data_IF_357654514188
#
_entry.id   IF_357654514188
#
_cell.length_a   1.000
_cell.length_b   1.000
_cell.length_c   1.000
_cell.angle_alpha   90.00
_cell.angle_beta   90.00
_cell.angle_gamma   90.00
#
_symmetry.space_group_name_H-M   'P 1'
#
loop_
_entity.id
_entity.type
_entity.pdbx_description
1 polymer ?
#
# COMPACT_ATOMS: atom_id res chain seq x y z
N UNK A 1 -20.52 11.06 6.32
CA UNK A 1 -20.74 10.25 4.76
C UNK A 1 -20.27 9.03 5.06
N UNK A 2 -20.34 8.32 3.73
CA UNK A 2 -21.08 6.74 4.56
C UNK A 2 -19.34 6.26 3.65
N UNK A 3 -18.66 5.27 4.76
CA UNK A 3 -17.65 4.66 3.65
C UNK A 3 -17.56 4.28 2.62
N UNK A 4 -16.95 4.74 1.75
CA UNK A 4 -16.43 4.14 0.41
C UNK A 4 -15.31 2.83 0.25
N UNK A 5 -15.49 2.14 -0.38
CA UNK A 5 -14.58 1.02 -0.76
C UNK A 5 -14.27 0.59 -2.09
N UNK A 6 -13.17 0.78 -2.86
CA UNK A 6 -12.77 0.52 -4.22
C UNK A 6 -12.08 -0.80 -4.10
N UNK A 7 -12.50 -1.75 -4.88
CA UNK A 7 -11.66 -2.72 -4.63
C UNK A 7 -10.89 -2.64 -6.06
N UNK A 8 -9.55 -2.54 -5.85
CA UNK A 8 -8.72 -2.33 -7.47
C UNK A 8 -8.27 -3.53 -7.84
N UNK A 9 -8.49 -4.92 -6.92
CA UNK A 9 -7.77 -6.53 -7.08
C UNK A 9 -6.65 -7.22 -6.34
N UNK A 10 -6.88 -8.40 -5.98
CA UNK A 10 -6.57 -9.19 -4.83
C UNK A 10 -6.52 -8.65 -3.42
N UNK A 11 -5.38 -8.02 -3.30
CA UNK A 11 -5.37 -7.67 -1.61
C UNK A 11 -5.24 -5.31 -1.81
N UNK A 12 -5.58 -5.32 -2.63
CA UNK A 12 -5.67 -3.65 -3.15
C UNK A 12 -6.64 -3.02 -3.19
N UNK A 13 -7.04 -2.34 -2.28
CA UNK A 13 -8.10 -1.48 -1.73
C UNK A 13 -8.06 -0.17 -1.44
N UNK A 14 -8.49 0.61 -1.90
CA UNK A 14 -8.80 2.34 -1.43
C UNK A 14 -9.95 2.05 -0.81
N UNK A 15 -9.49 2.59 0.69
CA UNK A 15 -10.80 3.11 1.97
C UNK A 15 -11.05 4.54 1.56
N UNK A 16 -12.38 5.41 1.59
CA UNK A 16 -12.03 6.57 2.22
C UNK A 16 -12.93 6.57 3.58
N UNK A 17 -12.74 7.26 4.27
CA UNK A 17 -13.89 8.00 5.39
C UNK A 17 -13.31 9.16 5.86
N UNK A 18 -14.34 9.68 6.33
CA UNK A 18 -14.16 11.04 7.29
C UNK A 18 -12.61 11.98 6.72
N UNK A 19 -12.54 12.01 5.26
CA UNK A 19 -12.05 12.74 4.50
C UNK A 19 -10.76 11.76 4.20
N UNK A 20 -10.21 10.97 5.21
CA UNK A 20 -8.85 9.88 5.16
C UNK A 20 -9.02 8.95 4.29
N UNK A 21 -8.06 9.26 3.05
CA UNK A 21 -7.86 7.81 2.13
C UNK A 21 -6.87 6.58 2.30
N UNK A 22 -7.05 5.89 2.72
CA UNK A 22 -6.57 4.57 3.16
C UNK A 22 -6.04 3.31 2.18
N UNK A 23 -5.08 3.10 1.56
CA UNK A 23 -4.71 2.49 -0.12
C UNK A 23 -4.25 1.10 1.18
N UNK A 24 -4.62 -0.67 0.41
CA UNK A 24 -4.35 -1.51 0.91
C UNK A 24 -2.75 -2.40 0.19
N UNK A 25 -1.98 -3.04 0.81
CA UNK A 25 -1.36 -3.63 0.14
C UNK A 25 -1.34 -3.51 -2.00
N UNK A 26 -0.66 -2.34 -2.12
CA UNK A 26 -0.93 -1.61 -2.93
C UNK A 26 -0.15 -2.47 -4.39
N UNK A 27 -0.72 -2.62 -5.18
CA UNK A 27 0.03 -3.68 -6.45
C UNK A 27 -0.59 -2.91 -7.90
N UNK A 28 -0.24 -2.36 -8.29
CA UNK A 28 -0.29 -1.54 -9.33
C UNK A 28 0.74 -1.91 -11.13
N UNK A 29 0.22 -3.43 -10.87
CA UNK A 29 0.85 -4.23 -12.03
C UNK A 29 -0.09 -4.88 -12.35
N UNK A 30 0.10 -5.08 -14.16
CA UNK A 30 -0.79 -5.97 -14.59
C UNK A 30 -0.31 -7.82 -14.50
N UNK A 31 0.91 -7.84 -14.03
CA UNK A 31 1.89 -8.85 -13.62
C UNK A 31 2.34 -8.86 -12.36
N UNK A 32 3.18 -10.12 -12.05
CA UNK A 32 3.70 -9.72 -11.01
C UNK A 32 4.73 -11.59 -11.20
N UNK A 33 5.77 -11.98 -11.74
CA UNK A 33 6.53 -12.80 -11.85
C UNK A 33 5.47 -13.29 -13.20
N UNK A 34 5.22 -15.12 -13.22
CA UNK A 34 4.66 -15.35 -14.24
C UNK A 34 3.22 -15.37 -13.97
N UNK A 35 2.54 -14.67 -12.39
CA UNK A 35 0.63 -14.16 -12.30
C UNK A 35 0.81 -12.97 -13.40
N UNK A 36 -0.59 -13.28 -13.94
CA UNK A 36 -1.60 -12.60 -14.47
C UNK A 36 -2.49 -11.88 -13.76
N UNK A 37 -3.03 -10.53 -13.67
CA UNK A 37 -4.30 -10.33 -13.38
C UNK A 37 -5.23 -10.14 -14.25
N UNK A 38 -6.11 -10.95 -13.55
CA UNK A 38 -6.98 -11.59 -14.11
C UNK A 38 -8.53 -10.36 -14.25
N UNK A 39 -8.97 -10.58 -12.69
CA UNK A 39 -9.98 -9.39 -11.66
C UNK A 39 -9.40 -8.17 -11.33
N UNK A 40 -10.40 -7.20 -11.43
CA UNK A 40 -9.70 -5.77 -11.00
C UNK A 40 -9.18 -5.27 -12.12
N UNK A 41 -9.71 -3.47 -11.90
CA UNK A 41 -8.94 -2.76 -12.82
C UNK A 41 -7.56 -2.53 -12.06
N UNK A 42 -6.57 -2.30 -13.35
CA UNK A 42 -4.97 -1.77 -12.72
C UNK A 42 -5.77 -0.38 -12.21
N UNK A 43 -5.46 -0.10 -10.71
CA UNK A 43 -5.72 1.19 -10.05
C UNK A 43 -5.19 2.24 -10.97
N UNK A 44 -5.96 3.29 -11.42
CA UNK A 44 -5.51 4.07 -12.11
C UNK A 44 -4.93 5.16 -11.47
N UNK A 45 -3.94 6.52 -11.97
CA UNK A 45 -3.09 7.23 -11.33
C UNK A 45 -3.99 8.06 -9.86
N UNK A 46 -4.99 8.01 -9.87
CA UNK A 46 -5.62 8.98 -8.63
C UNK A 46 -5.52 8.24 -7.72
N UNK A 47 -5.28 6.55 -7.82
CA UNK A 47 -5.42 5.73 -6.67
C UNK A 47 -4.33 5.58 -5.94
N UNK A 48 -2.83 6.17 -6.38
CA UNK A 48 -1.53 6.55 -5.80
C UNK A 48 -1.74 7.53 -4.91
N UNK A 49 -2.90 8.97 -5.13
CA UNK A 49 -3.03 9.46 -3.43
C UNK A 49 -3.56 8.61 -2.25
N UNK A 50 -2.94 8.79 -1.56
CA UNK A 50 -3.59 7.62 0.15
C UNK A 50 -2.72 9.02 1.12
N UNK A 51 -3.24 8.82 2.02
CA UNK A 51 -2.81 9.55 3.06
C UNK A 51 -1.57 8.22 4.06
N UNK A 52 -2.32 7.10 3.85
CA UNK A 52 -1.98 5.98 4.57
C UNK A 52 -1.61 4.99 3.62
N UNK A 53 -0.64 4.08 3.24
CA UNK A 53 -0.86 3.20 2.65
C UNK A 53 -0.38 1.96 3.77
N UNK A 54 -1.09 0.85 3.93
CA UNK A 54 -1.12 -0.07 4.97
C UNK A 54 -0.27 -1.69 3.78
N UNK A 55 0.72 -2.25 4.48
CA UNK A 55 1.25 -3.70 4.00
C UNK A 55 1.38 -4.55 4.71
N UNK A 56 0.19 -5.58 4.22
CA UNK A 56 -0.02 -6.46 5.53
C UNK A 56 1.42 -7.55 5.91
N UNK A 57 1.47 -7.68 5.01
CA UNK A 57 3.30 -9.20 5.12
C UNK A 57 3.80 -8.83 4.32
N UNK A 58 5.27 -9.17 4.23
CA UNK A 58 5.90 -9.21 3.00
C UNK A 58 6.13 -10.24 1.74
N UNK A 59 5.24 -10.59 1.36
CA UNK A 59 5.09 -11.78 0.16
C UNK A 59 5.11 -10.71 -0.70
N UNK A 60 5.62 -10.76 -2.25
CA UNK A 60 5.86 -9.59 -3.10
C UNK A 60 4.44 -9.56 -3.67
N UNK A 61 3.25 -10.04 -3.60
CA UNK A 61 1.62 -10.01 -3.99
C UNK A 61 1.27 -8.96 -3.37
N UNK A 62 1.76 -8.93 -1.90
CA UNK A 62 1.33 -7.70 -0.83
C UNK A 62 2.51 -6.46 -0.95
N UNK A 63 3.55 -6.88 -1.18
CA UNK A 63 4.60 -5.71 -0.32
C UNK A 63 5.33 -5.61 -2.17
N UNK A 64 5.04 -4.72 -3.08
CA UNK A 64 5.32 -4.56 -4.22
C UNK A 64 6.45 -3.26 -4.72
N UNK A 65 7.57 -3.25 -4.30
CA UNK A 65 8.08 -2.06 -4.35
C UNK A 65 7.70 -1.22 -5.10
N UNK A 66 7.89 -1.35 -6.72
CA UNK A 66 7.64 -0.73 -7.48
C UNK A 66 6.26 0.32 -7.70
N UNK A 67 5.54 -0.37 -6.58
CA UNK A 67 4.36 0.14 -6.96
C UNK A 67 3.95 1.22 -5.55
N UNK A 68 5.05 0.84 -4.58
CA UNK A 68 4.99 1.54 -3.28
C UNK A 68 5.82 2.99 -3.84
N UNK A 69 6.75 2.72 -4.86
CA UNK A 69 7.59 3.78 -5.57
C UNK A 69 7.08 5.31 -6.01
N UNK A 70 5.37 4.52 -6.35
CA UNK A 70 4.71 5.71 -7.28
C UNK A 70 3.79 5.90 -6.32
N UNK A 71 3.84 6.18 -5.20
CA UNK A 71 2.70 6.56 -4.21
C UNK A 71 2.79 8.19 -3.94
N UNK A 72 1.79 8.98 -4.01
CA UNK A 72 2.30 10.31 -3.20
C UNK A 72 3.27 10.35 -2.24
N UNK A 73 4.40 11.23 -3.05
CA UNK A 73 5.15 12.18 -1.85
C UNK A 73 4.36 12.38 -0.49
N UNK A 74 5.16 11.70 0.75
CA UNK A 74 4.34 11.76 1.84
C UNK A 74 3.15 11.31 2.51
N UNK A 75 3.14 10.43 1.43
CA UNK A 75 2.12 9.02 2.16
C UNK A 75 3.03 8.36 3.37
N UNK A 76 2.24 8.03 4.20
CA UNK A 76 2.48 7.28 5.59
C UNK A 76 1.96 6.06 4.78
N UNK A 77 3.36 5.11 5.07
CA UNK A 77 3.44 3.54 5.26
C UNK A 77 3.71 2.76 6.26
N UNK A 78 2.85 2.20 6.51
CA UNK A 78 2.85 1.69 7.61
C UNK A 78 2.94 0.10 7.03
N UNK A 79 4.32 -0.80 7.77
CA UNK A 79 4.44 -1.90 7.46
C UNK A 79 4.85 -3.05 8.42
N UNK A 80 4.79 -4.12 8.69
CA UNK A 80 5.02 -4.84 9.80
C UNK A 80 6.40 -4.55 10.76
N UNK A 81 6.90 -4.82 11.77
CA UNK A 81 7.74 -4.92 12.76
C UNK A 81 9.09 -5.36 11.84
N UNK A 82 10.25 -4.94 11.41
CA UNK A 82 11.21 -5.89 11.28
C UNK A 82 11.33 -5.96 9.61
N UNK A 83 10.23 -5.16 9.43
CA UNK A 83 10.24 -5.10 7.64
C UNK A 83 11.08 -4.30 6.97
N UNK A 84 12.04 -3.55 7.47
CA UNK A 84 12.86 -2.21 7.12
C UNK A 84 14.46 -3.74 7.30
N UNK A 85 14.69 -4.10 8.07
CA UNK A 85 15.64 -5.51 8.04
C UNK A 85 15.40 -6.26 7.32
N UNK A 86 14.31 -6.98 6.93
CA UNK A 86 14.02 -8.06 6.12
C UNK A 86 13.76 -7.71 4.45
N UNK A 87 13.88 -6.45 4.32
CA UNK A 87 13.69 -5.57 3.15
C UNK A 87 14.54 -4.29 2.95
N UNK A 88 15.57 -4.31 2.94
CA UNK A 88 15.90 -3.29 2.31
C UNK A 88 15.86 -2.25 1.47
N UNK A 89 15.06 -2.49 0.36
CA UNK A 89 14.57 -1.92 -0.53
C UNK A 89 13.71 -1.03 -0.07
N UNK A 90 12.81 -1.06 1.20
CA UNK A 90 12.16 -0.57 1.96
C UNK A 90 12.46 0.84 1.99
N UNK A 91 13.98 0.98 2.33
CA UNK A 91 14.80 2.04 2.52
C UNK A 91 15.21 3.32 1.59
N UNK A 92 14.81 2.53 0.29
CA UNK A 92 15.00 3.59 -0.51
C UNK A 92 13.55 4.49 -0.99
N UNK A 93 12.76 4.01 -0.44
CA UNK A 93 11.03 4.48 -0.66
C UNK A 93 11.72 6.21 0.21
N UNK A 94 12.46 6.46 -0.43
CA UNK A 94 12.83 8.07 0.43
C UNK A 94 11.26 9.42 0.46
N UNK A 95 10.89 8.85 -0.61
CA UNK A 95 9.71 10.15 -0.48
C UNK A 95 8.54 10.10 0.03
N UNK A 96 8.42 8.69 0.64
CA UNK A 96 7.33 8.04 1.72
C UNK A 96 7.87 7.60 3.42
N UNK A 97 6.97 8.23 4.47
CA UNK A 97 6.89 8.16 6.06
C UNK A 97 6.80 7.05 6.00
N UNK A 98 8.07 5.77 6.10
CA UNK A 98 7.90 4.17 6.22
C UNK A 98 7.60 3.99 8.00
N UNK A 99 6.89 3.40 8.53
CA UNK A 99 6.65 3.41 10.00
C UNK A 99 6.51 1.51 10.08
N UNK A 100 7.01 1.17 11.20
CA UNK A 100 7.14 -0.29 11.29
C UNK A 100 6.05 -0.26 12.59
N UNK A 101 4.80 -1.10 12.66
CA UNK A 101 3.88 -1.45 13.18
C UNK A 101 3.96 -2.91 13.93
N UNK A 102 3.40 -3.23 15.13
CA UNK A 102 3.37 -4.70 15.59
C UNK A 102 1.89 -4.73 15.92
N UNK A 103 1.51 -5.94 16.15
CA UNK A 103 -0.03 -5.70 16.83
C UNK A 103 0.21 -5.24 17.52
N UNK A 104 -1.29 -4.11 18.21
CA UNK A 104 -1.54 -3.67 19.17
C UNK A 104 -0.75 -2.17 19.48
N UNK A 105 0.10 -2.08 18.34
CA UNK A 105 0.61 -0.36 18.39
C UNK A 105 -0.81 0.65 17.33
N UNK A 106 -0.94 1.74 17.81
CA UNK A 106 -1.86 2.72 17.56
C UNK A 106 -1.05 3.83 17.29
N UNK A 107 -1.50 4.34 15.80
CA UNK A 107 -1.36 5.53 15.49
C UNK A 107 -2.33 6.89 14.53
N UNK A 108 -1.77 7.56 14.19
CA UNK A 108 -2.82 8.58 13.32
C UNK A 108 -2.07 8.72 12.51
N UNK A 109 -2.90 8.88 11.51
CA UNK A 109 -2.90 9.77 10.18
C UNK A 109 -3.37 10.75 10.03
#
# INVERSE_FOLDING_TARGET
>A
MPVEVTWWGHATCTLEDSHTRVLTDPLFARRLAHLRRRRGAVPPPEALRADVALVSHLHSDHLHLPSLARLAPGTRLLVPRGALRAVPGLRRLTALDVTEMAPGDVTSV
#
